data_IF_044467671417
#
_entry.id   IF_044467671417
#
_cell.length_a   1.000
_cell.length_b   1.000
_cell.length_c   1.000
_cell.angle_alpha   90.00
_cell.angle_beta   90.00
_cell.angle_gamma   90.00
#
_symmetry.space_group_name_H-M   'P 1'
#
loop_
_entity.id
_entity.type
_entity.pdbx_description
1 polymer ?
#
# COMPACT_ATOMS: atom_id res chain seq x y z
N UNK A 1 -10.83 2.66 -3.37
CA UNK A 1 -11.54 2.04 -1.91
C UNK A 1 -12.64 2.86 -1.28
N UNK A 2 -13.48 2.71 -0.57
CA UNK A 2 -14.35 2.80 -0.04
C UNK A 2 -14.16 3.71 0.95
N UNK A 3 -14.92 5.06 1.13
CA UNK A 3 -14.70 5.95 1.95
C UNK A 3 -15.35 5.45 3.44
N UNK A 4 -14.82 5.59 4.13
CA UNK A 4 -15.50 5.30 5.61
C UNK A 4 -16.41 6.12 6.72
N UNK A 5 -17.00 5.79 7.88
CA UNK A 5 -17.30 6.91 8.38
C UNK A 5 -15.68 7.22 9.05
N UNK A 6 -16.23 8.56 9.47
CA UNK A 6 -14.46 9.20 10.00
C UNK A 6 -12.96 9.61 9.17
N UNK A 7 -13.60 9.33 7.24
CA UNK A 7 -12.77 10.10 7.17
C UNK A 7 -11.75 9.13 6.38
N UNK A 8 -11.68 7.47 6.62
CA UNK A 8 -10.76 6.36 7.00
C UNK A 8 -11.43 6.42 5.20
N UNK A 9 -10.47 5.44 4.48
CA UNK A 9 -10.55 5.02 3.60
C UNK A 9 -10.07 3.13 3.36
N UNK A 10 -10.83 2.17 2.53
CA UNK A 10 -10.56 0.68 3.02
C UNK A 10 -11.11 0.27 1.10
N UNK A 11 -10.18 -0.68 1.07
CA UNK A 11 -9.91 -1.99 0.07
C UNK A 11 -9.60 -2.97 0.98
N UNK A 12 -10.33 -4.19 0.18
CA UNK A 12 -9.68 -5.31 0.33
C UNK A 12 -9.41 -6.05 -0.81
N UNK A 13 -8.16 -6.87 -0.98
CA UNK A 13 -7.72 -7.18 -2.42
C UNK A 13 -7.09 -9.05 -2.23
N UNK A 14 -7.38 -9.92 -2.67
CA UNK A 14 -6.74 -11.07 -2.48
C UNK A 14 -5.08 -11.04 -3.49
N UNK A 15 -4.49 -11.72 -2.38
CA UNK A 15 -2.84 -11.39 -2.72
C UNK A 15 -2.04 -12.23 -3.14
N UNK A 16 -1.55 -12.59 -3.62
CA UNK A 16 -0.75 -13.97 -3.54
C UNK A 16 0.38 -14.19 -2.58
N UNK A 17 0.33 -15.22 -2.28
CA UNK A 17 1.21 -15.33 -1.12
C UNK A 17 2.70 -15.69 -1.63
N UNK A 18 3.46 -15.61 -0.15
CA UNK A 18 5.29 -15.28 -1.09
C UNK A 18 5.43 -14.20 -1.30
N UNK A 19 5.31 -12.89 -1.51
CA UNK A 19 5.23 -12.31 -3.01
C UNK A 19 5.13 -10.75 -2.35
N UNK A 20 5.81 -9.79 -3.08
CA UNK A 20 6.15 -8.14 -2.35
C UNK A 20 4.98 -7.84 -3.38
N UNK A 21 4.78 -6.74 -3.12
CA UNK A 21 3.94 -5.70 -4.05
C UNK A 21 3.93 -4.35 -3.58
N UNK A 22 4.57 -3.31 -4.41
CA UNK A 22 4.87 -1.83 -4.16
C UNK A 22 3.48 -1.15 -4.07
N UNK A 23 3.13 -0.27 -3.76
CA UNK A 23 1.81 0.76 -3.42
C UNK A 23 1.82 2.08 -3.15
N UNK A 24 1.16 2.84 -4.10
CA UNK A 24 1.38 4.06 -3.18
C UNK A 24 -0.31 4.51 -3.55
N UNK A 25 -0.83 5.81 -2.76
CA UNK A 25 -1.92 6.15 -2.43
C UNK A 25 -2.02 7.46 -3.28
N UNK A 26 -3.03 8.07 -4.07
CA UNK A 26 -3.25 9.20 -4.67
C UNK A 26 -4.88 9.93 -3.94
N UNK A 27 -4.02 10.81 -3.45
CA UNK A 27 -4.90 11.73 -2.64
C UNK A 27 -5.28 13.01 -2.75
N UNK A 28 -6.47 13.41 -3.00
CA UNK A 28 -6.45 14.72 -4.06
C UNK A 28 -5.72 14.63 -4.98
N UNK A 29 -5.37 14.08 -5.93
CA UNK A 29 -4.32 13.89 -6.71
C UNK A 29 -2.91 14.16 -6.20
N UNK A 30 -2.27 13.91 -5.29
CA UNK A 30 -1.25 13.90 -5.05
C UNK A 30 -0.98 12.51 -4.62
N UNK A 31 0.25 11.78 -5.28
CA UNK A 31 0.74 10.86 -4.88
C UNK A 31 1.10 10.57 -3.53
N UNK A 32 1.02 10.01 -2.29
CA UNK A 32 1.66 9.60 -0.98
C UNK A 32 1.88 8.12 -0.94
N UNK A 33 2.71 8.29 0.01
CA UNK A 33 3.37 7.17 0.28
C UNK A 33 2.68 7.18 2.04
N UNK A 34 2.55 5.86 2.67
CA UNK A 34 2.37 6.59 4.55
C UNK A 34 3.56 6.18 4.95
N UNK A 35 4.01 7.14 6.06
CA UNK A 35 4.98 7.22 6.34
C UNK A 35 5.73 6.65 7.71
N UNK A 36 4.47 5.37 8.35
CA UNK A 36 4.50 4.65 9.21
C UNK A 36 4.78 3.26 8.53
N UNK A 37 5.03 3.10 7.65
CA UNK A 37 5.41 1.82 7.03
C UNK A 37 6.43 1.88 6.37
N UNK A 38 6.69 0.25 5.37
CA UNK A 38 8.28 -0.01 5.27
C UNK A 38 8.30 0.51 3.84
N UNK A 39 9.01 1.17 2.96
CA UNK A 39 9.34 1.66 1.80
C UNK A 39 10.17 1.54 1.25
N UNK A 40 9.70 1.75 -0.40
CA UNK A 40 11.22 1.33 -1.26
C UNK A 40 11.41 2.42 -2.88
N UNK A 41 12.35 2.74 -2.70
CA UNK A 41 12.12 4.49 -3.89
C UNK A 41 11.86 3.64 -5.56
N UNK A 42 11.04 5.05 -6.09
CA UNK A 42 10.54 4.51 -6.82
C UNK A 42 11.65 4.70 -7.93
N UNK A 43 11.11 4.83 -9.20
CA UNK A 43 12.01 5.08 -10.73
C UNK A 43 12.02 6.80 -10.79
N UNK A 44 11.18 7.42 -10.06
CA UNK A 44 10.82 8.95 -9.82
C UNK A 44 11.42 9.91 -9.15
N UNK A 45 12.27 8.99 -8.33
CA UNK A 45 12.72 9.93 -7.05
C UNK A 45 12.08 9.76 -5.60
N UNK A 46 10.97 9.23 -5.85
CA UNK A 46 10.11 9.17 -4.40
C UNK A 46 10.10 7.80 -3.86
N UNK A 47 9.35 7.64 -3.38
CA UNK A 47 9.21 6.26 -2.61
C UNK A 47 7.62 5.51 -2.72
N UNK A 48 7.29 4.51 -2.46
CA UNK A 48 6.49 3.70 -2.53
C UNK A 48 6.45 2.79 -1.23
N UNK A 49 5.40 2.62 -0.81
CA UNK A 49 5.12 1.57 0.23
C UNK A 49 5.29 0.00 -0.28
N UNK A 50 6.33 -0.67 0.54
CA UNK A 50 5.97 -1.96 0.30
C UNK A 50 5.39 -3.07 1.01
N UNK A 51 4.62 -3.52 0.66
CA UNK A 51 4.15 -4.98 1.35
C UNK A 51 4.41 -6.39 1.21
N UNK A 52 5.12 -7.29 1.80
CA UNK A 52 5.27 -8.77 1.77
C UNK A 52 4.56 -9.56 2.29
N UNK A 53 3.85 -10.44 1.52
CA UNK A 53 2.64 -11.86 1.76
C UNK A 53 3.33 -12.72 2.20
N UNK A 54 3.46 -13.25 3.61
CA UNK A 54 4.01 -14.14 4.07
C UNK A 54 3.28 -15.72 3.49
N UNK A 55 3.52 -16.92 4.26
CA UNK A 55 2.81 -18.25 4.26
C UNK A 55 1.80 -18.17 5.11
N UNK A 56 0.78 -19.07 4.46
CA UNK A 56 -0.31 -19.34 5.58
C UNK A 56 0.00 -19.93 6.28
N UNK A 57 -0.77 -19.68 7.73
CA UNK A 57 -0.54 -20.70 8.94
C UNK A 57 -0.96 -21.97 8.67
N UNK A 58 -0.07 -23.14 9.69
CA UNK A 58 -0.47 -24.67 8.79
C UNK A 58 -1.24 -24.72 9.26
#
# INVERSE_FOLDING_TARGET
>A
MTKKDGGSYLSTLDLPLESSFEYKFVVDGQWKHKDDMPVVNDPFGGHNNILSTGSPPP
#
